data_IF_865647382099
#
_entry.id   IF_865647382099
#
_cell.length_a   1.000
_cell.length_b   1.000
_cell.length_c   1.000
_cell.angle_alpha   90.00
_cell.angle_beta   90.00
_cell.angle_gamma   90.00
#
_symmetry.space_group_name_H-M   'P 1'
#
loop_
_entity.id
_entity.type
_entity.pdbx_description
1 polymer ?
#
# COMPACT_ATOMS: atom_id res chain seq x y z
N UNK A 1 4.71 17.13 10.26
CA UNK A 1 3.57 16.65 9.21
C UNK A 1 4.78 15.69 8.58
N UNK A 2 4.06 14.28 9.16
CA UNK A 2 4.91 12.87 8.81
C UNK A 2 4.69 12.73 7.38
N UNK A 3 5.44 12.71 6.72
CA UNK A 3 5.28 12.36 4.98
C UNK A 3 5.80 11.02 4.73
N UNK A 4 4.86 9.97 4.40
CA UNK A 4 4.94 8.81 4.57
C UNK A 4 5.68 8.45 2.65
N UNK A 5 6.69 7.87 2.71
CA UNK A 5 7.73 7.38 1.33
C UNK A 5 6.49 6.80 0.91
N UNK A 6 6.41 6.08 -0.74
CA UNK A 6 5.95 4.84 -1.53
C UNK A 6 6.24 3.51 -0.52
N UNK A 7 8.04 3.68 -0.66
CA UNK A 7 8.67 2.24 0.05
C UNK A 7 8.32 2.21 1.21
N UNK A 8 8.18 3.27 1.85
CA UNK A 8 8.05 3.10 3.80
C UNK A 8 6.52 2.77 3.78
N UNK A 9 5.50 2.95 3.23
CA UNK A 9 4.78 2.43 3.36
C UNK A 9 4.38 0.82 2.87
N UNK A 10 4.80 0.34 1.67
CA UNK A 10 5.12 -0.66 0.84
C UNK A 10 5.51 -1.30 2.35
N UNK A 11 6.55 -0.72 2.94
CA UNK A 11 7.62 -1.97 3.64
C UNK A 11 6.28 -1.98 4.66
N UNK A 12 6.38 -1.29 5.40
CA UNK A 12 4.93 -1.45 6.84
C UNK A 12 3.61 -2.19 6.11
N UNK A 13 3.22 -2.41 5.31
CA UNK A 13 1.91 -2.74 5.13
C UNK A 13 1.99 -4.56 4.46
N UNK A 14 2.91 -4.83 3.81
CA UNK A 14 3.31 -5.72 3.71
C UNK A 14 3.51 -7.12 4.68
N UNK A 15 4.60 -6.25 5.81
CA UNK A 15 4.55 -6.51 7.00
C UNK A 15 3.41 -6.95 8.09
N UNK A 16 2.23 -6.25 7.55
CA UNK A 16 1.32 -6.03 8.23
C UNK A 16 0.33 -7.56 7.81
N UNK A 17 0.33 -7.61 6.55
CA UNK A 17 0.07 -8.24 5.57
C UNK A 17 0.04 -9.61 5.64
N UNK A 18 2.17 -9.85 6.06
CA UNK A 18 2.53 -11.18 6.06
C UNK A 18 1.92 -12.45 6.94
N UNK A 19 1.19 -11.98 8.10
CA UNK A 19 0.60 -13.04 8.61
C UNK A 19 -0.46 -13.25 8.30
N UNK A 20 -1.69 -13.27 7.41
CA UNK A 20 -1.91 -13.25 6.69
C UNK A 20 -2.23 -13.28 5.48
N UNK A 21 -1.14 -13.10 4.39
CA UNK A 21 -1.20 -13.39 3.11
C UNK A 21 0.45 -13.94 2.57
N UNK A 22 0.55 -14.86 2.11
CA UNK A 22 1.84 -15.49 1.24
C UNK A 22 2.07 -14.38 0.23
N UNK A 23 1.07 -13.31 -0.27
CA UNK A 23 1.09 -12.43 -1.32
C UNK A 23 1.25 -10.54 -0.43
N UNK A 24 1.74 -11.38 0.74
CA UNK A 24 1.50 -9.37 1.50
C UNK A 24 2.05 -8.54 0.92
N UNK A 25 3.47 -8.50 -0.07
CA UNK A 25 3.85 -7.62 -0.83
C UNK A 25 3.53 -7.14 -2.35
N UNK A 26 2.68 -8.05 -2.47
CA UNK A 26 2.03 -7.77 -4.11
C UNK A 26 0.68 -7.09 -3.70
N UNK A 27 0.15 -7.70 -2.72
CA UNK A 27 -1.16 -6.84 -2.15
C UNK A 27 -1.08 -5.10 -1.73
N UNK A 28 -0.34 -5.16 -0.92
CA UNK A 28 0.18 -3.87 -0.42
C UNK A 28 0.28 -2.91 -1.98
N UNK A 29 0.98 -3.55 -3.00
CA UNK A 29 1.70 -2.86 -4.28
C UNK A 29 0.20 -2.87 -4.96
N UNK A 30 -0.55 -3.49 -4.89
CA UNK A 30 -1.57 -3.28 -5.80
C UNK A 30 -2.77 -2.27 -5.21
N UNK A 31 -3.17 -2.63 -4.04
CA UNK A 31 -3.58 -1.10 -3.07
C UNK A 31 -3.21 0.26 -3.38
N UNK A 32 -1.85 0.13 -3.59
CA UNK A 32 -1.61 1.56 -3.74
C UNK A 32 -0.74 1.77 -5.24
N UNK A 33 -1.09 0.99 -5.98
CA UNK A 33 -1.51 0.93 -7.57
C UNK A 33 -3.41 1.66 -7.79
N UNK A 34 -4.06 0.91 -7.24
CA UNK A 34 -5.36 1.54 -7.14
C UNK A 34 -5.43 3.08 -6.60
N UNK A 35 -5.22 2.92 -5.58
CA UNK A 35 -4.90 4.39 -4.95
C UNK A 35 -4.69 5.68 -5.11
N UNK A 36 -3.51 5.48 -6.10
CA UNK A 36 -2.33 6.16 -6.89
C UNK A 36 -2.92 6.17 -8.30
N UNK A 37 -4.06 5.74 -9.16
CA UNK A 37 -4.03 5.54 -10.51
C UNK A 37 -2.93 5.06 -11.10
N UNK A 38 -1.79 4.62 -11.04
CA UNK A 38 -0.64 4.35 -11.25
C UNK A 38 -0.30 2.78 -11.24
N UNK A 39 0.30 2.58 -12.20
CA UNK A 39 0.61 1.26 -12.93
C UNK A 39 2.22 0.58 -12.06
N UNK A 40 2.20 -0.52 -11.51
CA UNK A 40 3.25 -1.17 -11.29
C UNK A 40 4.45 -0.75 -11.30
N UNK A 41 5.14 -0.29 -12.11
CA UNK A 41 6.50 0.50 -12.97
C UNK A 41 6.63 1.27 -12.65
N UNK A 42 5.34 2.06 -12.20
CA UNK A 42 5.69 3.66 -11.66
C UNK A 42 5.94 3.50 -10.07
N UNK A 43 5.23 2.68 -9.38
CA UNK A 43 5.67 2.40 -8.35
C UNK A 43 6.87 2.00 -7.63
N UNK A 44 7.19 1.50 -8.76
CA UNK A 44 9.03 1.26 -8.55
C UNK A 44 10.44 2.09 -9.25
N UNK A 45 9.57 2.69 -9.64
CA UNK A 45 10.59 3.72 -10.11
C UNK A 45 10.07 5.44 -9.40
N UNK A 46 9.32 5.00 -8.58
CA UNK A 46 8.87 6.40 -7.61
C UNK A 46 9.20 5.94 -6.49
N UNK A 47 10.10 5.14 -5.56
CA UNK A 47 9.88 4.68 -4.23
C UNK A 47 9.90 6.00 -3.06
N UNK A 48 10.59 6.96 -3.52
CA UNK A 48 10.78 8.30 -2.56
C UNK A 48 9.59 9.21 -2.86
N UNK A 49 8.88 8.79 -3.51
CA UNK A 49 7.16 9.62 -3.35
C UNK A 49 6.58 9.87 -2.42
N UNK A 50 6.08 10.94 -2.17
CA UNK A 50 5.10 11.11 -0.77
C UNK A 50 3.80 11.00 -1.08
N UNK A 51 3.25 10.10 -0.14
CA UNK A 51 1.83 9.81 -0.21
C UNK A 51 1.39 11.00 0.65
N UNK A 52 0.49 11.87 0.14
CA UNK A 52 -0.33 12.86 1.02
C UNK A 52 -1.64 12.10 2.08
N UNK A 53 -2.27 12.62 2.70
CA UNK A 53 -3.18 12.44 3.86
C UNK A 53 -4.24 11.61 3.42
N UNK A 54 -4.84 12.19 2.09
CA UNK A 54 -5.57 11.15 1.52
C UNK A 54 -5.77 10.10 1.16
N UNK A 55 -4.69 9.56 0.43
CA UNK A 55 -4.05 8.82 -0.39
C UNK A 55 -3.77 7.81 0.83
N UNK A 56 -2.60 7.74 1.71
CA UNK A 56 -2.57 7.31 3.14
C UNK A 56 -4.32 6.34 3.52
N UNK A 57 -5.03 7.57 4.07
CA UNK A 57 -5.84 7.16 4.28
C UNK A 57 -6.41 6.54 3.74
N UNK A 58 -6.85 6.22 2.35
CA UNK A 58 -7.39 5.05 1.47
C UNK A 58 -6.50 3.99 1.31
N UNK A 59 -5.59 3.99 1.53
CA UNK A 59 -4.79 3.08 1.10
C UNK A 59 -4.84 2.31 2.77
N UNK A 60 -4.63 2.49 3.88
CA UNK A 60 -4.53 1.89 4.87
C UNK A 60 -6.65 1.77 5.35
N UNK A 61 -7.26 1.85 4.74
CA UNK A 61 -8.85 1.64 4.84
C UNK A 61 -8.98 0.23 3.97
N UNK A 62 -8.04 0.32 2.80
CA UNK A 62 -8.28 -1.30 2.17
C UNK A 62 -7.27 -2.22 2.80
N UNK A 63 -6.47 -2.13 3.48
CA UNK A 63 -5.63 -2.85 4.12
C UNK A 63 -6.70 -3.72 5.28
N UNK A 64 -7.26 -2.55 6.32
CA UNK A 64 -8.34 -2.94 7.01
C UNK A 64 -8.94 -4.22 6.34
N UNK A 65 -9.98 -3.62 4.99
CA UNK A 65 -10.38 -4.36 4.62
C UNK A 65 -10.21 -5.86 3.86
N UNK A 66 -8.68 -5.73 3.82
CA UNK A 66 -8.15 -7.39 3.77
C UNK A 66 -7.61 -7.90 5.11
N UNK A 67 -7.06 -7.66 5.82
CA UNK A 67 -7.23 -8.20 7.34
C UNK A 67 -8.53 -8.20 7.73
N UNK A 68 -9.87 -8.16 7.31
CA UNK A 68 -10.93 -8.73 7.66
C UNK A 68 -11.18 -9.61 7.27
N UNK A 69 -10.67 -10.15 6.00
CA UNK A 69 -10.93 -11.30 4.86
C UNK A 69 -11.60 -11.28 4.07
N UNK A 70 -12.04 -9.45 3.54
CA UNK A 70 -12.61 -8.69 2.28
C UNK A 70 -11.83 -9.15 1.09
N UNK A 71 -11.89 -9.43 0.26
CA UNK A 71 -11.22 -9.75 -0.97
C UNK A 71 -10.74 -8.12 -1.93
N UNK A 72 -9.65 -8.11 -2.37
CA UNK A 72 -9.46 -6.76 -2.81
C UNK A 72 -10.71 -6.53 -4.54
#
# INVERSE_FOLDING_TARGET
MTKTKIIEWLNKSASLLAERSELASLEARVILCHVLDKSREWLVTHPDFELDNLQIDQANQMIGRILIGEPL
#
